data_IF_295069577511
#
_entry.id   IF_295069577511
#
_cell.length_a   1.000
_cell.length_b   1.000
_cell.length_c   1.000
_cell.angle_alpha   90.00
_cell.angle_beta   90.00
_cell.angle_gamma   90.00
#
_symmetry.space_group_name_H-M   'P 1'
#
loop_
_entity.id
_entity.type
_entity.pdbx_description
1 polymer ?
#
# COMPACT_ATOMS: atom_id res chain seq x y z
N UNK A 1 9.95 20.08 -9.40
CA UNK A 1 9.04 20.22 -10.20
C UNK A 1 8.43 18.91 -10.90
N UNK A 2 9.53 17.96 -11.41
CA UNK A 2 9.39 16.28 -11.65
C UNK A 2 8.61 15.76 -10.54
N UNK A 3 8.82 15.81 -9.39
CA UNK A 3 8.44 15.00 -8.06
C UNK A 3 6.77 15.15 -8.29
N UNK A 4 6.66 16.55 -7.96
CA UNK A 4 5.39 17.21 -7.45
C UNK A 4 4.43 16.97 -8.82
N UNK A 5 4.87 16.44 -10.17
CA UNK A 5 4.03 16.30 -11.44
C UNK A 5 3.62 14.60 -11.38
N UNK A 6 4.70 13.85 -11.06
CA UNK A 6 4.35 12.50 -11.32
C UNK A 6 3.59 12.52 -9.53
N UNK A 7 3.73 13.23 -8.36
CA UNK A 7 2.64 12.61 -6.89
C UNK A 7 1.53 12.89 -7.49
N UNK A 8 1.09 14.30 -8.56
CA UNK A 8 0.03 14.05 -8.97
C UNK A 8 -0.67 13.20 -9.37
N UNK A 9 0.26 13.15 -10.94
CA UNK A 9 -0.51 11.77 -11.59
C UNK A 9 -0.80 10.31 -10.89
N UNK A 10 -0.23 10.36 -9.62
CA UNK A 10 -0.44 9.06 -8.77
C UNK A 10 -1.40 9.13 -8.12
N UNK A 11 -2.08 10.69 -7.66
CA UNK A 11 -3.41 10.96 -7.55
C UNK A 11 -4.26 10.81 -7.82
N UNK A 12 -4.37 11.10 -9.43
CA UNK A 12 -5.71 10.77 -10.21
C UNK A 12 -5.42 9.66 -10.49
N UNK A 13 -4.49 9.06 -11.06
CA UNK A 13 -4.72 7.75 -11.04
C UNK A 13 -5.17 6.44 -10.15
N UNK A 14 -5.36 6.92 -8.61
CA UNK A 14 -5.76 5.91 -7.52
C UNK A 14 -7.10 6.41 -7.44
N UNK A 15 -7.54 8.15 -7.74
CA UNK A 15 -8.73 8.70 -7.29
C UNK A 15 -9.52 7.80 -8.21
N UNK A 16 -9.62 7.58 -9.70
CA UNK A 16 -10.29 6.81 -10.67
C UNK A 16 -10.51 5.28 -10.57
N UNK A 17 -8.90 4.62 -10.00
CA UNK A 17 -9.11 3.14 -9.92
C UNK A 17 -9.37 2.92 -8.99
N UNK A 18 -9.90 3.76 -7.50
CA UNK A 18 -10.81 3.46 -6.26
C UNK A 18 -12.23 3.52 -6.57
N UNK A 19 -12.31 4.93 -7.28
CA UNK A 19 -13.62 5.44 -7.51
C UNK A 19 -14.68 4.17 -8.74
N UNK A 20 -13.96 3.77 -9.31
CA UNK A 20 -14.20 2.29 -10.13
C UNK A 20 -14.70 1.09 -9.22
N UNK A 21 -13.99 1.19 -8.56
CA UNK A 21 -13.93 -0.05 -7.56
C UNK A 21 -15.26 0.18 -6.25
N UNK A 22 -15.43 1.27 -5.91
CA UNK A 22 -16.40 1.77 -5.02
C UNK A 22 -17.53 1.51 -5.88
N UNK A 23 -17.70 2.08 -7.39
CA UNK A 23 -19.08 1.94 -8.24
C UNK A 23 -19.44 0.23 -8.21
N UNK A 24 -18.11 -0.38 -8.31
CA UNK A 24 -18.23 -1.75 -8.67
C UNK A 24 -18.92 -2.60 -7.53
N UNK A 25 -18.48 -2.29 -6.30
CA UNK A 25 -18.09 -3.35 -5.18
C UNK A 25 -19.28 -2.51 -3.58
N UNK A 26 -19.19 -1.34 -3.81
CA UNK A 26 -19.96 -0.43 -2.67
C UNK A 26 -19.04 -0.01 -1.82
N UNK A 27 -19.10 -0.09 -0.29
CA UNK A 27 -18.37 0.31 0.76
C UNK A 27 -17.41 -1.09 0.95
N UNK A 28 -17.59 -2.18 0.49
CA UNK A 28 -17.09 -3.09 0.55
C UNK A 28 -15.45 -3.07 -0.24
N UNK A 29 -15.34 -2.59 -0.79
CA UNK A 29 -14.37 -1.81 -1.76
C UNK A 29 -13.12 -1.49 -0.89
N UNK A 30 -13.40 -0.63 0.65
CA UNK A 30 -12.86 -0.32 1.50
C UNK A 30 -12.25 -1.45 2.58
N UNK A 31 -12.82 -2.45 2.35
CA UNK A 31 -12.06 -3.16 3.05
C UNK A 31 -11.11 -4.61 2.76
N UNK A 32 -10.48 -3.92 1.76
CA UNK A 32 -9.01 -4.54 0.99
C UNK A 32 -8.45 -2.97 0.78
N UNK A 33 -7.00 -4.52 1.50
CA UNK A 33 -5.68 -3.20 1.84
C UNK A 33 -4.99 -2.93 0.55
N UNK A 34 -5.34 -3.45 -0.77
CA UNK A 34 -4.80 -2.83 -2.06
C UNK A 34 -5.32 -1.53 -2.25
N UNK A 35 -6.70 -0.86 -1.45
CA UNK A 35 -7.85 0.07 -2.11
C UNK A 35 -7.35 1.23 -0.81
N UNK A 36 -6.98 0.66 0.64
CA UNK A 36 -6.35 1.51 1.61
C UNK A 36 -4.97 2.12 1.83
N UNK A 37 -4.32 1.63 1.25
CA UNK A 37 -3.05 1.80 0.87
C UNK A 37 -2.93 2.18 -0.39
N UNK A 38 -3.11 2.24 -1.56
CA UNK A 38 -3.25 3.28 -2.19
C UNK A 38 -3.85 4.66 -1.93
N UNK A 39 -4.85 4.41 -0.91
CA UNK A 39 -5.74 5.67 -0.76
C UNK A 39 -4.39 6.62 0.23
N UNK A 40 -3.95 5.84 1.03
CA UNK A 40 -2.63 6.45 1.95
C UNK A 40 -1.69 7.35 1.00
N UNK A 41 -1.23 6.48 -0.24
CA UNK A 41 -0.39 7.05 -0.85
C UNK A 41 -0.74 7.96 -1.85
N UNK A 42 -2.29 8.17 -1.95
CA UNK A 42 -2.33 9.53 -2.81
C UNK A 42 -2.67 10.42 -2.06
N UNK A 43 -2.94 10.57 -0.63
CA UNK A 43 -2.78 11.50 0.64
C UNK A 43 -1.46 11.63 0.72
N UNK A 44 -0.28 11.17 0.91
CA UNK A 44 0.99 11.50 1.13
C UNK A 44 1.52 12.05 -0.30
N UNK A 45 0.92 11.26 -1.34
CA UNK A 45 1.76 12.09 -2.62
C UNK A 45 1.17 13.69 -2.69
N UNK A 46 -0.42 13.95 -2.41
CA UNK A 46 -1.02 15.03 -2.74
C UNK A 46 -0.10 16.12 -2.15
N UNK A 47 0.00 15.41 -0.29
CA UNK A 47 0.92 16.15 0.43
C UNK A 47 1.93 16.75 0.00
N UNK A 48 3.02 16.14 -0.25
CA UNK A 48 4.86 15.65 -0.51
C UNK A 48 4.47 17.00 -2.00
N UNK A 49 3.42 16.83 -2.78
CA UNK A 49 3.32 17.84 -4.10
C UNK A 49 3.17 19.22 -3.68
N UNK A 50 1.90 19.65 -3.02
CA UNK A 50 1.50 20.63 -2.42
C UNK A 50 2.38 21.69 -1.87
N UNK A 51 3.00 20.95 -0.91
CA UNK A 51 4.43 21.06 0.19
C UNK A 51 5.64 21.39 -1.11
N UNK A 52 5.80 20.84 -1.83
CA UNK A 52 6.66 21.32 -3.14
C UNK A 52 6.64 21.89 -3.73
N UNK A 53 5.31 22.39 -3.85
CA UNK A 53 4.99 23.85 -4.76
C UNK A 53 5.27 24.85 -3.91
N UNK A 54 4.82 24.76 -2.88
CA UNK A 54 5.58 25.75 -1.50
C UNK A 54 7.06 25.86 -1.27
N UNK A 55 7.92 25.19 -2.10
CA UNK A 55 9.28 25.32 -1.72
C UNK A 55 9.56 24.35 -0.33
N UNK A 56 8.73 24.40 0.55
CA UNK A 56 9.22 23.87 1.93
C UNK A 56 8.51 22.32 2.13
N UNK A 57 9.34 21.15 2.11
CA UNK A 57 8.60 20.02 2.28
C UNK A 57 8.62 19.39 3.96
N UNK A 58 8.31 19.15 4.74
CA UNK A 58 8.61 19.36 5.85
C UNK A 58 9.25 17.41 5.98
N UNK A 59 10.01 17.21 6.88
CA UNK A 59 10.26 15.76 7.48
C UNK A 59 9.26 14.73 7.63
N UNK A 60 8.31 15.21 8.08
CA UNK A 60 7.49 14.23 8.26
C UNK A 60 6.23 13.53 7.70
N UNK A 61 6.16 14.61 6.11
CA UNK A 61 5.42 14.39 5.74
C UNK A 61 6.10 13.62 4.01
N UNK A 62 7.55 13.58 4.19
CA UNK A 62 8.41 12.27 3.69
C UNK A 62 8.25 11.36 4.27
N UNK A 63 8.39 11.17 5.72
CA UNK A 63 8.07 9.84 6.45
C UNK A 63 6.63 9.56 6.21
N UNK A 64 5.72 10.01 5.98
CA UNK A 64 4.48 9.56 5.42
C UNK A 64 4.53 8.98 3.78
N UNK A 65 5.25 9.43 3.38
CA UNK A 65 5.73 9.10 1.72
C UNK A 65 6.08 7.83 1.84
N UNK A 66 7.08 7.53 2.74
CA UNK A 66 7.86 6.40 3.09
C UNK A 66 6.76 5.52 3.13
N UNK A 67 6.15 5.69 4.51
CA UNK A 67 5.34 4.62 5.11
C UNK A 67 4.65 4.34 4.22
N UNK A 68 3.88 5.13 3.41
CA UNK A 68 2.72 4.93 2.19
C UNK A 68 3.73 4.03 0.80
N UNK A 69 4.80 4.36 0.74
CA UNK A 69 5.74 3.51 -0.17
C UNK A 69 5.65 2.26 -0.13
N UNK A 70 5.95 1.77 1.49
CA UNK A 70 6.05 0.52 1.94
C UNK A 70 4.76 0.19 1.94
N UNK A 71 3.41 0.24 1.87
CA UNK A 71 2.44 -0.26 1.92
C UNK A 71 2.11 -0.68 0.38
N UNK A 72 2.18 0.43 -0.33
CA UNK A 72 1.91 -0.15 -1.80
C UNK A 72 2.66 -1.22 -2.03
N UNK A 73 4.15 -1.11 -1.89
CA UNK A 73 5.03 -2.33 -2.39
C UNK A 73 4.65 -3.48 -1.12
N UNK A 74 4.13 -3.25 -0.36
CA UNK A 74 3.46 -4.81 0.49
C UNK A 74 2.51 -5.22 -0.14
N UNK A 75 1.35 -4.37 -1.14
CA UNK A 75 0.69 -4.96 -1.65
C UNK A 75 0.82 -5.47 -3.48
N UNK A 76 2.14 -4.48 -3.92
CA UNK A 76 2.31 -5.50 -5.17
C UNK A 76 3.22 -6.43 -4.95
N UNK A 77 3.73 -7.05 -4.17
CA UNK A 77 4.32 -7.88 -3.52
C UNK A 77 3.24 -9.10 -2.63
N UNK A 78 2.36 -9.05 -2.54
CA UNK A 78 1.17 -9.78 -1.85
C UNK A 78 0.32 -10.09 -3.24
N UNK A 79 0.08 -9.58 -4.44
CA UNK A 79 -0.62 -9.58 -5.08
C UNK A 79 0.07 -10.32 -6.40
N UNK A 80 1.73 -10.34 -6.75
CA UNK A 80 2.71 -11.55 -6.81
C UNK A 80 3.26 -12.49 -6.77
N UNK A 81 2.94 -12.30 -5.18
CA UNK A 81 3.62 -13.65 -4.75
C UNK A 81 2.61 -14.62 -4.02
N UNK A 82 1.03 -14.05 -3.77
CA UNK A 82 0.50 -15.06 -3.43
C UNK A 82 -0.88 -15.18 -4.26
N UNK A 83 -2.08 -13.64 -4.49
CA UNK A 83 -2.71 -13.41 -4.87
C UNK A 83 -2.80 -14.24 -7.32
N UNK A 84 -1.28 -13.97 -7.70
CA UNK A 84 -1.14 -14.07 -8.93
C UNK A 84 -1.31 -15.46 -9.41
N UNK A 85 -0.76 -16.22 -8.49
CA UNK A 85 -0.72 -17.66 -9.09
C UNK A 85 -2.12 -18.55 -8.58
N UNK A 86 -2.95 -17.98 -7.97
CA UNK A 86 -4.60 -18.60 -7.54
C UNK A 86 -5.14 -17.96 -8.20
N UNK A 87 -5.39 -16.75 -8.88
CA UNK A 87 -6.31 -15.82 -9.85
C UNK A 87 -5.91 -16.27 -11.31
N UNK A 88 -4.66 -15.57 -11.11
CA UNK A 88 -4.10 -15.18 -13.16
C UNK A 88 -4.29 -14.15 -13.05
N UNK A 89 -3.21 -13.81 -14.03
CA UNK A 89 -3.02 -12.08 -14.47
C UNK A 89 -3.96 -11.32 -14.61
N UNK A 90 -4.68 -12.31 -15.47
CA UNK A 90 -5.83 -11.60 -16.87
C UNK A 90 -7.27 -11.11 -15.12
N UNK A 91 -7.32 -11.19 -14.26
CA UNK A 91 -8.38 -11.42 -12.95
C UNK A 91 -7.36 -10.12 -12.42
N UNK A 92 -5.82 -9.82 -11.96
CA UNK A 92 -5.92 -9.18 -11.00
C UNK A 92 -5.31 -7.69 -11.88
N UNK A 93 -4.96 -7.82 -13.20
CA UNK A 93 -4.03 -6.58 -13.74
C UNK A 93 -4.83 -6.71 -14.92
N UNK A 94 -6.04 -6.01 -14.51
CA UNK A 94 -6.71 -5.52 -15.71
C UNK A 94 -7.86 -4.36 -14.98
N UNK A 95 -8.22 -3.63 -16.06
CA UNK A 95 -8.74 -2.24 -15.50
C UNK A 95 -8.05 -1.46 -14.19
N UNK A 96 -9.17 -1.13 -13.38
CA UNK A 96 -8.52 -0.34 -12.14
C UNK A 96 -7.46 -1.73 -11.20
N UNK A 97 -7.79 -2.67 -11.18
CA UNK A 97 -6.67 -3.66 -10.64
C UNK A 97 -5.26 -3.37 -11.15
N UNK A 98 -5.14 -3.09 -12.39
CA UNK A 98 -3.61 -2.67 -12.73
C UNK A 98 -2.89 -1.67 -12.47
N UNK A 99 -4.17 -0.63 -12.40
CA UNK A 99 -3.46 0.41 -11.60
C UNK A 99 -3.46 0.17 -9.71
N UNK A 100 -4.05 -0.13 -9.33
CA UNK A 100 -3.97 -0.38 -7.94
C UNK A 100 -2.62 -1.38 -7.55
N UNK A 101 -2.80 -2.02 -8.11
CA UNK A 101 -1.20 -3.87 -8.12
C UNK A 101 -0.34 -3.45 -8.70
N UNK A 102 -0.05 -2.66 -9.68
CA UNK A 102 0.72 -2.84 -10.16
C UNK A 102 1.68 -0.99 -10.80
N UNK A 103 0.68 -0.35 -11.11
CA UNK A 103 1.23 0.90 -11.91
C UNK A 103 2.04 2.00 -10.59
N UNK A 104 0.49 2.33 -9.73
CA UNK A 104 0.86 3.08 -8.76
C UNK A 104 1.52 2.74 -7.98
N UNK A 105 2.05 1.70 -7.40
CA UNK A 105 2.68 0.89 -6.52
C UNK A 105 4.15 1.47 -7.26
N UNK A 106 4.63 1.31 -8.40
CA UNK A 106 5.84 1.02 -9.27
C UNK A 106 5.84 3.01 -9.26
N UNK A 107 4.91 3.58 -9.67
CA UNK A 107 5.26 4.64 -9.75
C UNK A 107 5.51 5.34 -8.10
N UNK A 108 5.16 5.10 -7.23
CA UNK A 108 5.53 5.93 -5.56
C UNK A 108 6.55 5.17 -5.35
N UNK A 109 6.86 3.90 -5.80
CA UNK A 109 8.59 3.39 -6.01
C UNK A 109 9.16 4.79 -6.63
N UNK A 110 9.26 4.38 -7.65
CA UNK A 110 10.36 5.77 -8.40
C UNK A 110 10.51 6.93 -7.85
N UNK A 111 9.41 7.44 -7.70
CA UNK A 111 9.20 8.90 -6.96
C UNK A 111 9.79 9.33 -5.78
N UNK A 112 9.93 8.35 -4.48
CA UNK A 112 10.58 7.67 -3.54
C UNK A 112 11.73 7.52 -3.92
N UNK A 113 12.04 7.08 -4.89
CA UNK A 113 13.91 6.41 -4.92
C UNK A 113 14.63 7.62 -5.60
N UNK A 114 13.85 8.71 -6.46
CA UNK A 114 14.65 9.72 -7.26
C UNK A 114 14.72 10.95 -6.67
N UNK A 115 13.31 11.44 -6.07
CA UNK A 115 13.03 12.32 -5.18
C UNK A 115 12.53 12.84 -3.76
N UNK A 116 11.46 11.65 -3.12
CA UNK A 116 11.11 12.46 -2.51
C UNK A 116 11.24 11.03 -0.73
N UNK A 117 12.83 11.17 -1.57
CA UNK A 117 13.32 9.80 0.34
C UNK A 117 13.74 10.70 0.98
N UNK A 118 13.06 10.56 2.57
CA UNK A 118 13.74 11.25 3.66
C UNK A 118 14.89 10.40 4.27
N UNK A 119 15.64 11.33 5.27
CA UNK A 119 16.59 10.62 6.13
C UNK A 119 15.70 9.71 7.18
N UNK A 120 15.89 8.14 6.86
CA UNK A 120 15.45 7.89 7.47
C UNK A 120 16.26 7.24 8.61
N UNK A 121 15.94 6.81 9.80
CA UNK A 121 16.44 6.33 10.92
C UNK A 121 16.34 4.81 11.27
N UNK A 122 16.38 4.13 11.65
CA UNK A 122 15.95 2.39 12.27
C UNK A 122 14.89 2.28 12.56
N UNK A 123 14.58 2.99 13.53
CA UNK A 123 13.42 3.07 14.72
C UNK A 123 12.14 3.80 13.42
N UNK A 124 12.07 4.85 13.24
CA UNK A 124 11.75 5.65 12.01
C UNK A 124 11.44 4.47 10.56
N UNK A 125 12.26 3.56 10.27
CA UNK A 125 11.74 2.62 9.50
C UNK A 125 10.58 1.43 9.70
N UNK A 126 10.45 1.11 10.84
CA UNK A 126 9.85 0.44 11.63
C UNK A 126 8.18 0.77 11.16
N UNK A 127 8.35 2.34 11.08
CA UNK A 127 6.56 2.98 10.52
C UNK A 127 6.25 2.50 9.73
N UNK A 128 7.22 1.78 8.62
CA UNK A 128 6.49 1.43 7.36
C UNK A 128 5.52 -0.06 7.74
N UNK A 129 5.34 -0.54 8.99
CA UNK A 129 4.99 -2.16 9.40
C UNK A 129 3.59 -1.39 9.84
N UNK A 130 3.54 -0.32 10.60
CA UNK A 130 1.81 0.11 11.21
C UNK A 130 1.22 0.01 9.81
N UNK A 131 0.90 0.39 8.97
CA UNK A 131 -0.46 0.26 8.31
C UNK A 131 -0.43 -1.47 8.35
N UNK A 132 0.04 -2.07 7.72
CA UNK A 132 0.04 -3.51 8.52
C UNK A 132 -0.72 -4.43 8.87
N UNK A 133 0.40 -3.99 10.48
CA UNK A 133 -0.12 -4.31 11.81
C UNK A 133 -1.30 -4.00 12.49
N UNK A 134 -1.85 -2.74 11.70
CA UNK A 134 -3.32 -1.80 11.91
C UNK A 134 -4.28 -2.58 10.99
N UNK A 135 -4.25 -2.85 9.97
CA UNK A 135 -4.82 -3.77 8.99
C UNK A 135 -5.02 -5.08 9.26
N UNK A 136 -4.09 -5.99 9.41
CA UNK A 136 -3.89 -7.20 9.95
C UNK A 136 -4.80 -7.53 10.64
N UNK A 137 -5.03 -6.54 11.90
CA UNK A 137 -5.68 -7.11 13.48
C UNK A 137 -7.04 -6.77 13.11
N UNK A 138 -7.53 -5.51 12.36
CA UNK A 138 -9.11 -5.51 11.77
C UNK A 138 -9.28 -6.99 10.81
N UNK A 139 -8.34 -7.33 9.93
CA UNK A 139 -8.61 -8.19 9.01
C UNK A 139 -9.00 -9.49 9.75
N UNK A 140 -8.07 -9.69 10.75
CA UNK A 140 -8.03 -11.27 11.64
C UNK A 140 -9.09 -11.36 12.31
N UNK A 141 -9.58 -10.00 13.08
CA UNK A 141 -10.81 -9.83 14.00
C UNK A 141 -12.12 -9.82 13.23
N UNK A 142 -12.22 -9.59 11.85
CA UNK A 142 -13.42 -9.77 11.42
C UNK A 142 -13.42 -10.98 10.63
N UNK A 143 -12.26 -11.80 10.33
CA UNK A 143 -12.19 -12.80 9.19
C UNK A 143 -12.56 -14.19 10.38
N UNK A 144 -11.19 -14.34 11.58
CA UNK A 144 -11.18 -15.17 12.62
C UNK A 144 -12.20 -15.16 13.35
N UNK A 145 -11.99 -13.96 14.29
CA UNK A 145 -13.04 -14.10 15.26
C UNK A 145 -14.52 -13.64 15.43
N UNK A 146 -15.02 -12.67 14.60
CA UNK A 146 -15.81 -12.38 14.09
C UNK A 146 -17.19 -13.08 12.87
N UNK A 147 -15.77 -13.33 12.24
CA UNK A 147 -16.25 -14.43 11.10
C UNK A 147 -17.83 -13.32 10.10
N UNK A 148 -17.40 -12.29 10.11
CA UNK A 148 -17.95 -11.30 9.28
C UNK A 148 -17.58 -10.77 7.53
N UNK A 149 -16.24 -11.26 7.42
CA UNK A 149 -15.92 -11.37 6.37
C UNK A 149 -15.11 -12.71 5.74
N UNK A 150 -15.29 -12.42 4.77
CA UNK A 150 -14.56 -14.08 3.53
C UNK A 150 -13.13 -13.81 3.88
N UNK A 151 -12.28 -14.49 3.68
CA UNK A 151 -10.57 -14.93 3.89
C UNK A 151 -10.37 -14.70 2.49
N UNK A 152 -10.47 -13.54 2.04
CA UNK A 152 -10.09 -13.40 0.70
C UNK A 152 -9.05 -13.34 0.44
N UNK A 153 -7.92 -13.15 1.10
CA UNK A 153 -6.30 -13.09 1.02
C UNK A 153 -5.98 -14.91 1.35
N UNK A 154 -7.13 -15.59 1.88
CA UNK A 154 -6.57 -16.86 2.02
C UNK A 154 -5.44 -16.89 3.23
N UNK A 155 -5.84 -15.91 3.79
CA UNK A 155 -4.53 -15.98 5.35
C UNK A 155 -4.60 -17.08 6.56
N UNK A 156 -6.50 -17.30 6.36
CA UNK A 156 -6.37 -18.76 7.22
C UNK A 156 -6.61 -19.78 7.02
N UNK A 157 -5.65 -20.04 5.84
CA UNK A 157 -6.43 -21.26 5.38
C UNK A 157 -5.81 -22.54 6.41
N UNK A 158 -7.09 -23.47 6.89
CA UNK A 158 -6.40 -24.64 7.52
C UNK A 158 -6.24 -24.25 9.16
N UNK A 159 -6.80 -22.74 9.52
CA UNK A 159 -6.35 -22.43 11.08
C UNK A 159 -5.01 -21.61 11.15
N UNK A 160 -4.22 -21.66 10.27
CA UNK A 160 -2.53 -20.91 10.03
C UNK A 160 -2.45 -19.62 10.10
N UNK A 161 -3.81 -18.82 10.77
CA UNK A 161 -3.92 -17.19 10.32
C UNK A 161 -2.52 -16.84 11.51
N UNK A 162 -2.18 -17.33 12.42
CA UNK A 162 -0.76 -16.40 13.35
C UNK A 162 0.50 -16.53 12.42
N UNK A 163 0.55 -17.53 11.55
CA UNK A 163 1.64 -17.96 10.72
C UNK A 163 1.51 -16.83 9.72
N UNK A 164 0.38 -16.77 8.83
CA UNK A 164 0.18 -15.83 7.66
C UNK A 164 0.62 -14.50 8.27
N UNK A 165 -0.05 -13.48 9.39
CA UNK A 165 0.27 -12.95 9.70
C UNK A 165 1.93 -12.50 10.31
N UNK A 166 2.15 -13.18 11.33
CA UNK A 166 3.64 -13.42 11.31
C UNK A 166 4.79 -13.06 9.82
N UNK A 167 4.32 -13.99 9.38
CA UNK A 167 5.27 -13.53 7.49
C UNK A 167 4.92 -12.94 7.17
N UNK A 168 3.32 -12.07 7.17
CA UNK A 168 3.09 -10.50 6.79
C UNK A 168 4.20 -9.51 7.39
N UNK A 169 3.80 -9.78 8.81
CA UNK A 169 4.84 -7.64 9.30
C UNK A 169 6.44 -8.46 9.26
N UNK A 170 6.79 -9.94 9.30
CA UNK A 170 8.08 -10.03 9.24
C UNK A 170 8.24 -9.73 7.59
N UNK A 171 8.06 -9.84 6.68
CA UNK A 171 8.03 -9.76 5.33
C UNK A 171 7.95 -7.73 5.30
N UNK A 172 7.21 -7.27 6.26
CA UNK A 172 6.99 -5.75 6.04
C UNK A 172 7.94 -5.16 6.13
N UNK A 173 8.38 -5.77 7.14
CA UNK A 173 10.01 -5.23 8.21
C UNK A 173 10.71 -5.15 7.68
N UNK A 174 11.03 -5.96 6.96
CA UNK A 174 12.45 -6.55 5.67
C UNK A 174 12.09 -5.77 4.73
N UNK A 175 11.15 -5.42 4.24
CA UNK A 175 11.17 -4.65 3.08
C UNK A 175 11.08 -3.02 3.48
N UNK A 176 10.67 -2.75 4.48
CA UNK A 176 10.72 -1.21 4.82
C UNK A 176 12.20 -0.83 5.54
N UNK A 177 12.72 -1.89 6.05
CA UNK A 177 14.08 -1.53 6.45
C UNK A 177 15.11 -1.83 5.37
N UNK A 178 15.24 -2.62 4.30
CA UNK A 178 15.63 -2.43 2.58
C UNK A 178 15.46 -0.77 2.39
N UNK A 179 14.09 -0.38 2.46
CA UNK A 179 13.56 0.51 1.10
C UNK A 179 14.48 2.05 1.87
N UNK A 180 14.62 1.75 3.44
CA UNK A 180 15.15 2.93 4.24
C UNK A 180 16.68 2.66 4.17
N UNK A 181 17.02 2.04 3.53
CA UNK A 181 18.90 1.65 3.30
C UNK A 181 19.07 2.11 2.02
N UNK A 182 18.45 1.93 0.95
CA UNK A 182 18.05 2.67 0.10
C UNK A 182 18.53 4.12 -0.79
#
# INVERSE_FOLDING_TARGET
MPSAILNILIVILVCQAVARHIRKLGAVALRYFTVLSNLLCAASCLLVAAMGLHHSIWPWALTLKFVATVSVMVTLLTVFVFLLPQFGAKFLLTGPDFWLHLACPLLALTTYLLWDRPTVTAPVALLGVVPVLLYGVVYMTQVVFRHKWEDFYGFNRGGKWPVSFAVMVIATALLSLTLACV
#
